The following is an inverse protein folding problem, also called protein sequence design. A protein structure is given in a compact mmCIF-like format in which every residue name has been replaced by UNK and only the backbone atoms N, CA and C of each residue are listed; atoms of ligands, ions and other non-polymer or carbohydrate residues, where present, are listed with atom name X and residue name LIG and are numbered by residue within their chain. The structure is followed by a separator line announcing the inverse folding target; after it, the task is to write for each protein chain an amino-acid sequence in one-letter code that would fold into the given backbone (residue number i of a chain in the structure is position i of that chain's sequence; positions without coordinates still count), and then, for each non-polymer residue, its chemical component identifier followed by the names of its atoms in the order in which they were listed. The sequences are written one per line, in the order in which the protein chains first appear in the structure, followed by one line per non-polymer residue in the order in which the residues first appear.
data_IF_687449013761
#
_entry.id   IF_687449013761
#
_cell.length_a   1.000
_cell.length_b   1.000
_cell.length_c   1.000
_cell.angle_alpha   90.00
_cell.angle_beta   90.00
_cell.angle_gamma   90.00
#
_symmetry.space_group_name_H-M   'P 1'
#
loop_
_entity.id
_entity.type
_entity.pdbx_description
1 polymer ?
#
# COMPACT_ATOMS: atom_id res chain seq x y z
N UNK A 1 -4.62 19.65 -5.23
CA UNK A 1 -5.23 18.82 -4.19
C UNK A 1 -3.57 18.91 -3.55
N UNK A 2 -4.23 19.22 -2.14
CA UNK A 2 -3.22 19.14 -0.92
C UNK A 2 -3.79 17.90 -0.26
N UNK A 3 -2.56 16.88 -0.19
CA UNK A 3 -2.50 16.03 0.22
C UNK A 3 -1.35 15.72 1.68
N UNK A 4 -1.86 15.81 3.22
CA UNK A 4 -1.51 15.49 4.23
C UNK A 4 -0.93 14.41 4.65
N UNK A 5 0.51 13.74 4.79
CA UNK A 5 0.89 12.57 4.88
C UNK A 5 1.73 12.80 6.34
N UNK A 6 1.75 13.71 7.01
CA UNK A 6 2.86 14.22 8.35
C UNK A 6 2.16 13.01 9.20
N UNK A 7 2.62 12.26 10.01
CA UNK A 7 2.55 11.37 10.58
C UNK A 7 1.38 10.50 10.59
N UNK A 8 1.83 9.67 9.12
CA UNK A 8 0.16 8.93 8.66
C UNK A 8 1.31 7.91 7.83
N UNK A 9 1.32 6.81 7.86
CA UNK A 9 1.89 5.59 7.48
C UNK A 9 2.29 5.55 5.51
N UNK A 10 2.77 5.13 4.89
CA UNK A 10 2.93 4.93 3.47
C UNK A 10 1.43 4.70 3.02
N UNK A 11 1.21 3.66 3.22
CA UNK A 11 0.04 3.47 2.65
C UNK A 11 -1.49 4.19 2.41
N UNK A 12 -1.56 5.12 3.74
CA UNK A 12 -2.41 6.24 3.48
C UNK A 12 -2.29 7.48 2.38
N UNK A 13 -0.91 7.31 2.40
CA UNK A 13 -0.19 8.76 1.32
C UNK A 13 -0.83 7.58 -0.20
N UNK A 14 -0.05 6.42 -0.46
CA UNK A 14 -0.63 5.74 -1.84
C UNK A 14 -1.78 5.87 -1.73
N UNK A 15 -2.74 5.49 -0.71
CA UNK A 15 -4.24 5.25 -1.34
C UNK A 15 -5.04 6.32 -1.76
N UNK A 16 -4.52 7.68 -1.08
CA UNK A 16 -5.08 9.35 -1.08
C UNK A 16 -4.76 9.44 -2.99
N UNK A 17 -2.95 9.57 -2.93
CA UNK A 17 -3.14 9.58 -4.10
C UNK A 17 -3.00 9.54 -5.11
N UNK A 18 -3.21 7.71 -5.31
CA UNK A 18 -4.20 7.27 -6.26
C UNK A 18 -5.33 7.16 -6.49
N UNK A 19 -6.41 6.97 -5.59
CA UNK A 19 -7.79 7.74 -5.97
C UNK A 19 -7.98 9.24 -6.31
N UNK A 20 -7.11 10.35 -5.81
CA UNK A 20 -7.46 11.36 -6.34
C UNK A 20 -7.02 11.47 -7.43
N UNK A 21 -5.72 10.60 -8.05
CA UNK A 21 -4.95 10.62 -9.25
C UNK A 21 -6.56 10.13 -10.52
N UNK A 22 -7.00 9.09 -9.91
CA UNK A 22 -7.93 8.12 -10.81
C UNK A 22 -9.22 9.33 -11.40
N UNK A 23 -9.79 10.01 -9.85
CA UNK A 23 -10.63 11.03 -10.10
C UNK A 23 -10.35 12.04 -11.07
N UNK A 24 -9.41 12.66 -10.76
CA UNK A 24 -8.69 13.69 -11.87
C UNK A 24 -8.85 13.23 -13.63
N UNK A 25 -8.00 12.20 -13.35
CA UNK A 25 -7.71 11.51 -14.97
C UNK A 25 -9.25 11.21 -15.52
N UNK A 26 -10.39 10.53 -14.77
CA UNK A 26 -11.51 10.68 -15.27
C UNK A 26 -12.51 11.64 -15.14
N UNK A 27 -12.46 12.71 -14.85
CA UNK A 27 -12.84 14.17 -15.12
C UNK A 27 -11.83 14.48 -16.46
N UNK A 28 -10.77 14.88 -15.78
CA UNK A 28 -9.75 14.88 -17.64
C UNK A 28 -10.53 14.28 -18.73
N UNK A 29 -10.85 12.85 -18.62
CA UNK A 29 -11.11 12.25 -19.82
C UNK A 29 -12.85 11.99 -19.71
N UNK A 30 -13.95 12.71 -19.39
CA UNK A 30 -14.79 12.74 -19.62
C UNK A 30 -15.65 11.25 -18.93
N UNK A 31 -15.09 10.56 -18.50
CA UNK A 31 -14.99 9.33 -17.30
C UNK A 31 -15.62 9.17 -16.30
N UNK A 32 -15.95 10.43 -15.78
CA UNK A 32 -15.99 10.60 -14.04
C UNK A 32 -17.90 10.23 -13.93
N UNK A 33 -17.57 9.51 -12.94
CA UNK A 33 -19.44 9.03 -12.89
C UNK A 33 -19.59 8.81 -11.37
N UNK A 34 -20.61 9.20 -10.77
CA UNK A 34 -21.05 9.18 -9.17
C UNK A 34 -20.24 7.37 -8.60
N UNK A 35 -20.62 6.38 -9.19
CA UNK A 35 -20.29 5.02 -9.30
C UNK A 35 -18.59 5.06 -8.90
N UNK A 36 -18.31 5.29 -9.80
CA UNK A 36 -16.45 5.69 -9.74
C UNK A 36 -16.33 6.44 -8.11
N UNK A 37 -16.63 7.45 -8.02
CA UNK A 37 -16.27 8.62 -7.03
C UNK A 37 -16.85 7.63 -5.74
N UNK A 38 -18.09 6.82 -5.45
CA UNK A 38 -18.54 6.23 -4.50
C UNK A 38 -17.55 5.34 -4.41
N UNK A 39 -17.47 4.05 -5.39
CA UNK A 39 -16.03 3.47 -5.30
C UNK A 39 -14.31 3.99 -4.84
N UNK A 40 -14.07 5.16 -5.09
CA UNK A 40 -12.83 5.95 -4.31
C UNK A 40 -13.33 6.13 -3.08
N UNK A 41 -14.19 6.72 -2.52
CA UNK A 41 -14.17 6.86 -1.47
C UNK A 41 -14.63 5.64 -0.46
N UNK A 42 -15.07 4.37 -0.81
CA UNK A 42 -14.74 3.00 -0.09
C UNK A 42 -13.12 2.84 -0.01
N UNK A 43 -12.64 3.02 -0.95
CA UNK A 43 -11.10 2.47 -1.01
C UNK A 43 -10.21 3.82 -0.01
N UNK A 44 -11.00 5.02 0.34
CA UNK A 44 -9.68 5.66 0.78
C UNK A 44 -10.81 5.37 2.49
N UNK A 45 -11.70 4.74 2.78
CA UNK A 45 -12.16 4.44 4.36
C UNK A 45 -11.40 3.23 4.27
N UNK A 46 -10.54 2.40 3.48
CA UNK A 46 -9.61 1.13 4.29
C UNK A 46 -8.53 2.05 5.20
N UNK A 47 -8.01 3.08 4.76
CA UNK A 47 -6.79 3.62 5.63
C UNK A 47 -7.05 4.83 6.69
N UNK A 48 -6.84 5.16 7.15
CA UNK A 48 -6.63 6.06 8.43
C UNK A 48 -7.42 6.91 8.03
N UNK A 49 -8.56 7.47 8.84
CA UNK A 49 -9.54 8.33 8.87
C UNK A 49 -10.30 9.42 9.76
N UNK A 50 -11.41 10.11 9.74
CA UNK A 50 -11.62 10.06 10.65
C UNK A 50 -13.48 10.64 10.33
N UNK A 51 -13.94 10.04 9.01
CA UNK A 51 -15.35 10.56 8.41
C UNK A 51 -14.62 11.64 7.27
N UNK A 52 -15.42 11.83 6.31
CA UNK A 52 -15.40 12.76 5.47
C UNK A 52 -16.06 13.54 5.52
N UNK A 53 -15.37 14.83 4.94
CA UNK A 53 -16.24 16.01 5.02
C UNK A 53 -15.97 17.09 3.78
N UNK A 54 -17.09 17.75 3.26
CA UNK A 54 -16.67 18.48 2.03
C UNK A 54 -16.15 19.57 2.53
N UNK A 55 -15.32 20.16 3.58
CA UNK A 55 -15.06 21.20 4.15
C UNK A 55 -15.48 22.16 4.07
N UNK A 56 -15.10 23.79 3.89
CA UNK A 56 -15.89 24.90 3.69
C UNK A 56 -16.22 24.99 1.90
N UNK A 57 -15.83 24.30 0.96
CA UNK A 57 -16.43 23.57 -0.39
C UNK A 57 -17.29 25.02 -1.06
N UNK A 58 -18.48 24.29 0.07
CA UNK A 58 -19.83 25.07 -0.13
C UNK A 58 -20.58 26.24 1.22
N UNK A 59 -19.71 26.43 1.41
CA UNK A 59 -19.70 27.83 2.88
C UNK A 59 -19.37 26.96 3.77
N UNK A 60 -19.13 28.16 5.21
CA UNK A 60 -19.19 27.97 6.05
C UNK A 60 -19.87 27.02 7.07
N UNK A 61 -20.15 26.08 7.15
CA UNK A 61 -20.83 25.11 7.88
C UNK A 61 -20.39 25.24 9.28
N UNK A 62 -20.41 25.72 10.90
CA UNK A 62 -20.10 25.25 11.73
C UNK A 62 -19.75 23.70 11.66
N UNK A 63 -18.15 23.28 12.14
CA UNK A 63 -17.63 22.19 12.43
C UNK A 63 -18.83 20.76 12.53
N UNK A 64 -18.66 19.73 11.91
CA UNK A 64 -18.91 18.25 11.94
C UNK A 64 -17.13 18.19 12.73
N UNK A 65 -17.17 18.10 13.71
CA UNK A 65 -16.27 17.14 14.55
C UNK A 65 -16.58 15.35 14.49
N UNK A 66 -15.30 15.10 14.28
CA UNK A 66 -15.34 13.31 14.31
C UNK A 66 -15.76 12.92 15.62
N UNK A 67 -17.09 12.30 15.93
CA UNK A 67 -17.34 11.99 16.86
C UNK A 67 -16.30 10.63 17.46
N UNK A 68 -15.47 10.28 17.01
CA UNK A 68 -14.83 9.20 16.92
C UNK A 68 -13.70 9.50 17.37
N UNK A 69 -13.09 9.13 18.70
CA UNK A 69 -11.39 8.98 18.76
C UNK A 69 -11.15 8.04 18.05
N UNK A 70 -9.84 8.53 17.21
CA UNK A 70 -8.91 7.37 16.49
C UNK A 70 -9.11 7.44 14.96
N UNK A 71 -9.26 6.41 14.77
CA UNK A 71 -9.16 6.01 13.31
C UNK A 71 -10.58 5.17 13.23
N UNK A 72 -11.62 5.63 11.74
CA UNK A 72 -12.48 5.07 11.47
C UNK A 72 -12.36 3.66 10.57
N UNK A 73 -11.01 3.35 10.06
CA UNK A 73 -10.41 2.78 9.10
C UNK A 73 -11.06 1.62 9.10
N UNK A 74 -11.45 0.84 7.65
CA UNK A 74 -12.26 -0.35 7.99
C UNK A 74 -11.60 -1.49 7.47
N UNK A 75 -10.03 -1.16 7.61
CA UNK A 75 -8.87 -2.26 7.64
C UNK A 75 -7.98 -1.91 8.47
N UNK A 76 -7.62 -2.92 9.36
CA UNK A 76 -6.43 -2.98 10.37
C UNK A 76 -5.23 -3.95 9.56
N UNK A 77 -4.29 -3.16 10.09
CA UNK A 77 -2.63 -3.43 9.81
C UNK A 77 -1.74 -4.30 10.94
N UNK A 78 -1.65 -5.48 10.91
CA UNK A 78 -0.79 -6.22 12.13
C UNK A 78 0.61 -6.31 11.89
N UNK A 79 1.75 -5.87 12.63
CA UNK A 79 2.91 -5.59 12.46
C UNK A 79 3.20 -7.28 12.25
N UNK A 80 4.00 -7.98 11.59
CA UNK A 80 4.38 -9.19 11.35
C UNK A 80 5.89 -9.52 11.51
N UNK A 81 6.75 -8.75 10.64
CA UNK A 81 8.22 -9.14 11.02
C UNK A 81 9.09 -7.95 10.35
N UNK A 82 10.04 -8.28 9.35
CA UNK A 82 10.57 -7.10 8.66
C UNK A 82 11.57 -8.05 7.48
N UNK A 83 11.69 -7.74 6.49
CA UNK A 83 12.88 -8.31 5.67
C UNK A 83 14.15 -8.25 5.98
N UNK A 84 14.70 -9.22 6.04
CA UNK A 84 16.01 -9.58 6.64
C UNK A 84 17.40 -8.82 5.23
N UNK A 85 17.02 -9.95 3.57
CA UNK A 85 17.42 -9.57 2.62
C UNK A 85 16.75 -9.77 1.48
N UNK A 86 17.13 -9.28 0.86
CA UNK A 86 16.06 -9.13 -0.88
C UNK A 86 17.41 -9.96 -1.62
N UNK A 87 17.03 -11.07 -2.73
CA UNK A 87 17.77 -11.46 -3.27
C UNK A 87 16.96 -11.43 -5.09
N UNK A 88 17.57 -10.16 -5.37
CA UNK A 88 17.04 -9.92 -6.34
C UNK A 88 17.17 -10.25 -7.21
N UNK A 89 18.04 -11.45 -8.01
CA UNK A 89 18.44 -11.94 -8.78
C UNK A 89 17.60 -13.29 -9.20
N UNK A 90 16.85 -13.58 -8.00
CA UNK A 90 15.64 -14.49 -7.80
C UNK A 90 14.36 -13.90 -7.52
N UNK A 91 14.27 -12.58 -7.30
CA UNK A 91 13.15 -12.21 -7.03
C UNK A 91 12.64 -12.66 -5.47
N UNK A 92 13.53 -12.79 -4.59
CA UNK A 92 12.51 -13.35 -3.26
C UNK A 92 13.20 -12.54 -2.24
N UNK A 93 11.90 -12.59 -1.52
CA UNK A 93 12.65 -11.59 -0.02
C UNK A 93 12.40 -12.73 1.18
N UNK A 94 13.72 -12.49 2.04
CA UNK A 94 13.76 -13.01 3.27
C UNK A 94 13.44 -12.34 4.47
N UNK A 95 12.26 -12.78 5.12
CA UNK A 95 11.48 -12.05 6.23
C UNK A 95 11.76 -13.15 7.53
N UNK A 96 12.00 -12.07 8.29
CA UNK A 96 12.38 -12.56 9.84
C UNK A 96 10.64 -12.34 10.32
N UNK A 97 9.97 -13.27 11.00
CA UNK A 97 8.62 -13.09 11.48
C UNK A 97 8.65 -12.70 12.86
N UNK A 98 8.52 -11.94 13.61
CA UNK A 98 9.09 -11.39 14.96
C UNK A 98 7.74 -11.30 15.94
N UNK A 99 6.31 -11.33 15.17
CA UNK A 99 5.02 -10.99 15.56
C UNK A 99 3.62 -11.78 14.86
N UNK A 100 2.92 -12.66 15.76
CA UNK A 100 1.91 -13.85 14.39
C UNK A 100 2.97 -14.86 13.87
N UNK A 101 1.68 -15.11 12.37
CA UNK A 101 2.20 -16.11 12.01
C UNK A 101 2.01 -15.62 10.95
N UNK A 102 3.07 -16.42 9.36
CA UNK A 102 3.10 -15.39 8.11
C UNK A 102 2.55 -17.27 7.24
N UNK A 103 1.22 -16.83 6.90
CA UNK A 103 0.03 -17.88 5.99
C UNK A 103 0.52 -17.87 4.54
N UNK A 104 0.44 -18.60 3.63
CA UNK A 104 0.67 -18.66 2.28
C UNK A 104 -1.35 -18.33 2.13
N UNK A 105 -1.25 -17.18 1.19
CA UNK A 105 -2.47 -16.52 0.76
C UNK A 105 -2.38 -15.64 2.05
N UNK A 106 -1.60 -15.05 2.81
CA UNK A 106 -2.10 -13.86 3.51
C UNK A 106 -1.77 -12.21 2.74
N UNK A 107 -2.27 -11.66 3.00
CA UNK A 107 -2.58 -10.19 2.07
C UNK A 107 -1.55 -9.62 2.73
N UNK A 108 -0.38 -8.99 2.74
CA UNK A 108 0.97 -8.26 3.23
C UNK A 108 1.20 -7.38 2.31
N UNK A 109 1.80 -6.15 3.54
CA UNK A 109 1.94 -5.01 3.42
C UNK A 109 3.64 -4.44 3.68
N UNK A 110 4.15 -4.55 3.01
CA UNK A 110 5.96 -4.03 3.37
C UNK A 110 6.13 -2.76 2.93
N UNK A 111 6.58 -2.14 4.02
CA UNK A 111 6.69 -0.43 4.09
C UNK A 111 8.24 -0.42 4.16
N UNK A 112 8.75 0.56 3.57
CA UNK A 112 10.46 1.17 3.73
C UNK A 112 10.51 2.33 3.25
N UNK A 113 11.74 3.07 3.84
CA UNK A 113 11.70 4.03 3.33
C UNK A 113 11.99 4.50 1.79
N UNK A 114 12.56 3.53 0.88
CA UNK A 114 12.63 3.74 -0.48
C UNK A 114 12.14 2.72 -1.35
N UNK A 115 11.98 1.63 -0.28
CA UNK A 115 10.49 0.54 -0.69
C UNK A 115 9.12 1.32 -1.31
N UNK A 116 8.58 2.12 -0.39
CA UNK A 116 7.62 2.73 -0.13
C UNK A 116 6.81 1.70 0.41
N UNK A 117 5.19 1.53 -0.45
CA UNK A 117 4.35 0.47 0.06
C UNK A 117 4.06 -0.38 -1.03
N UNK A 118 4.17 -1.61 -0.70
CA UNK A 118 4.41 -3.00 -1.15
C UNK A 118 3.27 -3.68 -0.97
N UNK A 119 2.37 -4.14 -1.59
CA UNK A 119 1.29 -4.86 -1.18
C UNK A 119 1.09 -5.88 -2.43
N UNK A 120 1.09 -7.19 -1.81
CA UNK A 120 1.56 -8.18 -2.40
C UNK A 120 0.55 -9.36 -1.55
N UNK A 121 -0.22 -10.64 -2.32
CA UNK A 121 -0.53 -11.74 -1.56
C UNK A 121 0.67 -12.72 -1.93
N UNK A 122 0.85 -13.52 -0.76
CA UNK A 122 1.82 -14.62 -0.33
C UNK A 122 1.54 -15.67 -1.07
N UNK A 123 2.43 -16.14 -2.16
CA UNK A 123 2.12 -17.49 -2.95
C UNK A 123 2.72 -18.31 -2.70
N UNK A 124 3.60 -18.51 -2.00
CA UNK A 124 4.70 -19.62 -1.17
C UNK A 124 5.11 -18.91 -0.11
N UNK A 125 5.81 -20.06 0.76
CA UNK A 125 6.40 -19.69 2.03
C UNK A 125 7.33 -20.66 2.03
N UNK A 126 8.68 -20.32 2.37
CA UNK A 126 9.83 -21.84 2.53
C UNK A 126 10.92 -20.81 3.63
N UNK A 127 10.77 -22.16 4.32
CA UNK A 127 11.41 -22.54 5.96
C UNK A 127 12.99 -23.25 5.39
N UNK A 128 13.98 -22.90 5.26
CA UNK A 128 15.31 -24.17 5.60
C UNK A 128 15.31 -24.37 3.90
N UNK A 129 14.52 -23.83 2.60
CA UNK A 129 14.71 -23.85 1.53
C UNK A 129 13.07 -25.10 1.14
N UNK A 130 12.51 -25.55 2.14
CA UNK A 130 11.49 -26.41 2.20
C UNK A 130 10.21 -25.89 2.10
N UNK A 131 8.92 -25.89 0.95
CA UNK A 131 7.83 -25.37 1.67
C UNK A 131 6.73 -25.52 2.58
N UNK A 132 6.38 -24.38 3.27
CA UNK A 132 5.63 -24.68 4.05
C UNK A 132 4.19 -23.49 4.12
N UNK A 133 3.19 -24.14 5.04
CA UNK A 133 2.23 -23.74 4.57
C UNK A 133 1.83 -22.48 5.59
N UNK A 134 2.69 -22.14 6.81
CA UNK A 134 2.80 -21.07 7.59
C UNK A 134 4.42 -20.96 8.34
N UNK A 135 4.86 -20.01 8.52
CA UNK A 135 5.80 -19.29 9.28
C UNK A 135 5.22 -19.10 10.74
N UNK A 136 5.66 -19.45 11.71
CA UNK A 136 5.86 -18.91 12.67
C UNK A 136 6.40 -18.10 13.23
N UNK A 137 6.56 -17.41 14.94
CA UNK A 137 7.23 -16.06 15.33
C UNK A 137 8.58 -16.46 15.38
N UNK A 138 9.71 -16.22 14.79
CA UNK A 138 11.22 -16.53 15.08
C UNK A 138 11.50 -17.32 14.02
N UNK A 139 10.87 -17.40 13.41
CA UNK A 139 11.33 -18.32 11.91
C UNK A 139 11.83 -17.21 10.95
N UNK A 140 12.74 -17.55 10.20
CA UNK A 140 13.01 -16.73 8.90
C UNK A 140 12.52 -17.73 8.08
N UNK A 141 11.62 -16.82 6.79
CA UNK A 141 11.44 -17.35 5.49
C UNK A 141 11.40 -16.73 4.71
N UNK A 142 11.21 -17.31 3.67
CA UNK A 142 11.21 -16.86 1.84
C UNK A 142 9.97 -17.19 1.45
N UNK A 143 9.71 -15.81 0.56
CA UNK A 143 8.75 -15.40 -0.17
C UNK A 143 9.29 -14.85 -1.29
N UNK A 144 8.38 -15.79 -2.82
CA UNK A 144 9.18 -14.96 -3.96
C UNK A 144 8.05 -14.12 -4.45
N UNK A 145 8.81 -12.54 -5.00
CA UNK A 145 7.83 -11.67 -4.90
C UNK A 145 8.10 -11.67 -6.47
N UNK A 146 6.53 -11.53 -7.01
CA UNK A 146 6.46 -11.01 -8.62
C UNK A 146 5.95 -9.65 -8.71
N UNK A 147 6.34 -9.12 -8.99
CA UNK A 147 6.33 -7.56 -9.16
C UNK A 147 5.31 -6.99 -10.53
N UNK A 148 4.89 -8.23 -11.56
CA UNK A 148 3.79 -7.85 -12.36
C UNK A 148 2.12 -8.18 -11.51
N UNK A 149 2.53 -8.71 -9.74
CA UNK A 149 1.37 -9.55 -9.32
C UNK A 149 1.06 -7.96 -7.98
N UNK A 150 2.06 -7.12 -7.53
CA UNK A 150 2.58 -5.91 -6.77
C UNK A 150 1.19 -5.07 -7.12
N UNK A 151 0.34 -4.61 -6.00
CA UNK A 151 -0.53 -4.04 -6.43
C UNK A 151 0.07 -2.26 -6.65
N UNK A 152 0.03 -1.78 -7.80
CA UNK A 152 0.35 -0.45 -8.01
C UNK A 152 0.35 0.50 -7.03
N UNK A 153 1.79 1.29 -6.87
CA UNK A 153 1.51 2.68 -6.07
C UNK A 153 1.46 3.68 -6.71
N UNK A 154 0.68 4.60 -5.85
CA UNK A 154 0.78 6.13 -6.30
C UNK A 154 1.83 6.46 -7.27
N UNK A 155 2.99 5.63 -7.38
CA UNK A 155 4.20 6.05 -7.94
C UNK A 155 4.24 5.56 -9.75
N UNK A 156 3.96 4.54 -9.67
CA UNK A 156 3.57 3.62 -10.73
C UNK A 156 2.78 4.23 -11.60
N UNK A 157 1.31 4.62 -11.26
CA UNK A 157 0.29 5.16 -11.55
C UNK A 157 0.08 6.53 -11.90
N UNK A 158 0.77 7.43 -11.01
CA UNK A 158 1.50 8.73 -11.65
C UNK A 158 2.83 8.55 -12.82
N UNK A 159 3.23 7.48 -13.33
CA UNK A 159 4.25 7.49 -14.35
C UNK A 159 3.28 7.28 -15.76
N UNK A 160 2.16 5.96 -15.53
CA UNK A 160 1.00 6.10 -16.74
C UNK A 160 0.44 7.45 -16.91
N UNK A 161 1.11 8.27 -16.49
CA UNK A 161 0.81 9.65 -16.86
C UNK A 161 1.48 10.35 -17.81
N UNK A 162 2.69 9.75 -18.00
CA UNK A 162 3.81 10.12 -19.01
C UNK A 162 3.24 9.70 -20.15
N UNK A 163 2.16 10.59 -20.78
CA UNK A 163 2.33 10.78 -22.28
C UNK A 163 4.03 10.96 -22.44
N UNK A 164 4.35 11.00 -24.08
CA UNK A 164 5.23 10.80 -25.22
C UNK A 164 6.40 12.19 -24.22
N UNK A 165 6.73 12.51 -23.28
CA UNK A 165 7.40 13.25 -22.75
C UNK A 165 8.20 12.90 -21.03
N UNK A 166 7.59 11.76 -20.65
CA UNK A 166 8.51 11.09 -19.44
C UNK A 166 10.26 11.37 -19.71
N UNK A 167 11.16 12.05 -18.67
CA UNK A 167 12.17 11.45 -19.01
C UNK A 167 12.68 10.27 -18.20
N UNK A 168 13.55 9.72 -18.89
CA UNK A 168 14.14 8.08 -18.88
C UNK A 168 14.70 7.94 -17.50
N UNK A 169 14.62 9.10 -16.60
CA UNK A 169 15.05 8.91 -15.40
C UNK A 169 14.38 8.67 -14.33
N UNK A 170 12.57 9.18 -14.44
CA UNK A 170 11.76 8.54 -14.12
C UNK A 170 11.04 7.02 -14.14
N UNK A 171 11.41 6.80 -15.49
CA UNK A 171 11.53 4.99 -15.90
C UNK A 171 12.39 4.18 -14.83
N UNK A 172 13.64 4.62 -15.19
CA UNK A 172 14.44 3.77 -14.11
C UNK A 172 14.10 3.88 -12.75
N UNK A 173 13.20 4.98 -12.30
CA UNK A 173 13.51 4.56 -11.06
C UNK A 173 12.31 3.61 -10.55
N UNK A 174 11.92 2.99 -11.52
CA UNK A 174 10.16 1.90 -10.96
C UNK A 174 11.16 0.37 -11.46
N UNK A 175 11.91 0.49 -12.19
CA UNK A 175 13.18 -1.05 -12.38
C UNK A 175 13.75 -1.13 -11.25
N UNK A 176 13.55 0.03 -10.29
CA UNK A 176 14.85 0.12 -8.95
C UNK A 176 14.05 -0.53 -7.51
N UNK A 177 12.63 -0.44 -7.66
CA UNK A 177 11.54 -0.60 -6.31
C UNK A 177 12.30 -2.27 -6.08
N UNK A 178 12.83 -1.92 -5.38
CA UNK A 178 13.48 -3.14 -4.44
C UNK A 178 13.45 -3.22 -3.08
N UNK A 179 13.25 -4.30 -2.53
CA UNK A 179 12.89 -4.78 -1.17
C UNK A 179 14.03 -3.78 -0.20
N UNK A 180 14.18 -3.27 0.82
CA UNK A 180 15.67 -2.91 1.38
C UNK A 180 15.49 -4.41 3.05
N UNK A 181 16.77 -4.06 3.57
CA UNK A 181 16.63 -4.56 5.05
C UNK A 181 16.04 -3.36 5.86
N UNK A 182 15.41 -4.18 6.71
CA UNK A 182 14.61 -3.54 7.60
C UNK A 182 13.03 -2.73 7.06
N UNK A 183 12.85 -3.35 5.95
CA UNK A 183 11.15 -3.02 5.55
C UNK A 183 10.59 -3.76 6.20
N UNK A 184 9.38 -2.74 7.05
CA UNK A 184 8.71 -3.56 7.89
C UNK A 184 7.46 -4.04 7.14
N UNK A 185 7.18 -5.72 7.63
CA UNK A 185 6.00 -6.50 7.22
C UNK A 185 4.78 -6.03 8.13
N UNK A 186 3.91 -6.01 7.84
CA UNK A 186 2.49 -6.44 8.26
C UNK A 186 1.60 -6.84 7.58
N UNK A 187 0.51 -7.47 7.96
CA UNK A 187 -0.75 -8.57 8.03
C UNK A 187 -1.71 -7.68 7.82
N UNK A 188 -2.65 -7.78 6.53
CA UNK A 188 -4.23 -7.07 7.15
C UNK A 188 -4.37 -8.28 7.59
N UNK A 189 -5.23 -7.86 8.77
CA UNK A 189 -6.00 -8.35 9.53
C UNK A 189 -7.42 -8.18 9.03
N UNK A 190 -8.02 -9.47 8.60
CA UNK A 190 -9.87 -9.76 8.78
C UNK A 190 -10.23 -9.45 9.55
N UNK A 191 -11.74 -8.61 9.98
CA UNK A 191 -12.56 -8.36 11.19
C UNK A 191 -13.34 -9.63 10.78
#
# INVERSE_FOLDING_TARGET
FKIEGRARSAEYVKRGASCYRRAADAVCNGTYTAELGAGLKKELEEVFNRGFWDGYYQGARLGEWADVYGSSATRKKAYCGKVTNWFGKLGVAEILVESYSLKVGDKILIIGPTSGCVEYTVPEIRVDLKPVQEASKGVFCSIPIDWSKVVPGAREEALGLCGDGCSETACKAIEETRLRRSDKVYIWAEE
#
